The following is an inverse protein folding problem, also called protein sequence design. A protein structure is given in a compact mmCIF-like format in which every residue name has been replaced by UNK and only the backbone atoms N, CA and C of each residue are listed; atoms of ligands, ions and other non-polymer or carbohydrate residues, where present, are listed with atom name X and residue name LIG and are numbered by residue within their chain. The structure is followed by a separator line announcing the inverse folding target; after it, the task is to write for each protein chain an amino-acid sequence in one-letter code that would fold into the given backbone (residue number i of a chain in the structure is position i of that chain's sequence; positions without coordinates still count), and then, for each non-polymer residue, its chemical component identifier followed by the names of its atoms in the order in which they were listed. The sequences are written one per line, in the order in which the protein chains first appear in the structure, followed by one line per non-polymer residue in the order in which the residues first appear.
data_IF_287082594735
#
_entry.id   IF_287082594735
#
_cell.length_a   1.000
_cell.length_b   1.000
_cell.length_c   1.000
_cell.angle_alpha   90.00
_cell.angle_beta   90.00
_cell.angle_gamma   90.00
#
_symmetry.space_group_name_H-M   'P 1'
#
loop_
_entity.id
_entity.type
_entity.pdbx_description
1 polymer ?
#
# COMPACT_ATOMS: atom_id res chain seq x y z
N UNK A 1 -26.14 26.72 -16.71
CA UNK A 1 -26.99 25.77 -17.38
C UNK A 1 -26.76 24.71 -16.84
N UNK A 2 -25.71 24.06 -15.80
CA UNK A 2 -25.72 22.74 -15.48
C UNK A 2 -27.09 22.56 -14.26
N UNK A 3 -27.22 23.27 -13.72
CA UNK A 3 -28.43 23.63 -12.63
C UNK A 3 -29.52 23.89 -12.96
N UNK A 4 -30.41 23.48 -13.80
CA UNK A 4 -31.19 23.93 -14.37
C UNK A 4 -32.13 22.89 -15.15
N UNK A 5 -33.55 22.75 -15.68
CA UNK A 5 -34.36 21.89 -16.35
C UNK A 5 -33.69 21.22 -17.30
N UNK A 6 -32.88 21.88 -18.08
CA UNK A 6 -32.08 21.67 -19.58
C UNK A 6 -30.48 21.02 -18.99
N UNK A 7 -30.24 20.85 -17.88
CA UNK A 7 -28.72 20.39 -17.40
C UNK A 7 -29.42 19.38 -16.25
N UNK A 8 -29.34 19.17 -14.82
CA UNK A 8 -29.31 18.21 -13.82
C UNK A 8 -31.30 17.35 -13.88
N UNK A 9 -32.04 18.37 -14.38
CA UNK A 9 -33.75 18.30 -14.81
C UNK A 9 -33.60 17.31 -16.11
N UNK A 10 -32.78 17.21 -16.62
CA UNK A 10 -33.20 15.83 -17.93
C UNK A 10 -32.41 14.60 -17.23
N UNK A 11 -31.70 14.64 -16.17
CA UNK A 11 -31.31 13.18 -15.69
C UNK A 11 -32.76 12.72 -14.62
N UNK A 12 -32.80 11.40 -14.76
CA UNK A 12 -33.98 10.28 -14.68
C UNK A 12 -33.40 10.56 -12.20
N UNK A 13 -34.88 10.84 -12.25
CA UNK A 13 -35.08 10.74 -10.32
C UNK A 13 -34.91 9.31 -10.50
N UNK A 14 -33.86 9.34 -9.18
CA UNK A 14 -33.98 7.72 -8.63
C UNK A 14 -34.82 8.03 -7.34
N UNK A 15 -36.51 6.76 -7.39
CA UNK A 15 -36.83 7.08 -6.08
C UNK A 15 -36.20 6.02 -4.97
N UNK A 16 -36.10 6.54 -3.69
CA UNK A 16 -35.74 6.21 -2.48
C UNK A 16 -36.95 5.87 -1.46
N UNK A 17 -36.44 5.25 -0.49
CA UNK A 17 -37.53 4.66 0.38
C UNK A 17 -36.94 5.15 1.77
N UNK A 18 -35.88 5.14 1.95
CA UNK A 18 -34.83 5.75 3.16
C UNK A 18 -34.07 6.74 3.30
N UNK A 19 -34.19 7.37 4.14
CA UNK A 19 -33.48 8.71 5.06
C UNK A 19 -32.45 9.28 4.39
N UNK A 20 -31.51 7.80 4.88
CA UNK A 20 -29.96 7.77 3.85
C UNK A 20 -30.17 6.98 3.04
N UNK A 21 -29.21 7.70 1.76
CA UNK A 21 -28.88 6.82 0.39
C UNK A 21 -27.21 7.24 0.27
N UNK A 22 -27.08 6.10 -0.06
CA UNK A 22 -24.99 5.92 -0.35
C UNK A 22 -25.13 5.65 -1.15
N UNK A 23 -24.50 6.54 -2.38
CA UNK A 23 -23.80 6.44 -3.84
C UNK A 23 -22.72 6.11 -3.49
N UNK A 24 -22.11 4.51 -4.07
CA UNK A 24 -20.65 4.51 -3.91
C UNK A 24 -20.24 3.81 -5.71
N UNK A 25 -19.08 4.28 -5.94
CA UNK A 25 -18.26 3.45 -7.66
C UNK A 25 -17.27 3.35 -7.27
N UNK A 26 -16.40 2.39 -8.54
CA UNK A 26 -15.65 1.72 -8.40
C UNK A 26 -13.92 2.56 -8.02
N UNK A 27 -13.99 4.00 -8.61
CA UNK A 27 -13.07 4.89 -8.30
C UNK A 27 -13.34 6.69 -8.78
N UNK A 28 -12.13 6.87 -8.14
CA UNK A 28 -12.36 8.84 -8.25
C UNK A 28 -13.02 8.78 -9.88
N UNK A 29 -13.51 10.00 -10.00
CA UNK A 29 -13.50 10.32 -11.42
C UNK A 29 -14.77 9.39 -11.90
N UNK A 30 -15.81 8.77 -11.19
CA UNK A 30 -16.87 7.67 -11.66
C UNK A 30 -18.25 8.42 -11.59
N UNK A 31 -18.52 10.03 -11.43
CA UNK A 31 -19.67 10.48 -11.61
C UNK A 31 -20.81 10.17 -9.99
N UNK A 32 -20.10 10.34 -9.00
CA UNK A 32 -20.55 9.79 -7.51
C UNK A 32 -21.26 11.55 -7.50
N UNK A 33 -20.71 12.43 -7.12
CA UNK A 33 -20.88 13.75 -7.04
C UNK A 33 -22.01 14.21 -7.89
N UNK A 34 -22.08 14.14 -9.09
CA UNK A 34 -22.79 14.68 -10.34
C UNK A 34 -24.30 13.72 -10.15
N UNK A 35 -24.49 12.17 -9.66
CA UNK A 35 -25.34 11.81 -9.29
C UNK A 35 -25.98 12.40 -8.01
N UNK A 36 -25.28 12.45 -7.22
CA UNK A 36 -25.84 13.31 -5.69
C UNK A 36 -26.25 14.71 -5.72
N UNK A 37 -25.52 15.41 -7.01
CA UNK A 37 -26.29 16.96 -7.41
C UNK A 37 -27.50 16.50 -7.88
N UNK A 38 -27.67 15.71 -8.88
CA UNK A 38 -28.63 16.18 -9.41
C UNK A 38 -29.54 15.43 -9.07
N UNK A 39 -29.57 14.26 -7.78
CA UNK A 39 -31.16 13.74 -7.00
C UNK A 39 -31.24 14.84 -6.38
N UNK A 40 -30.03 15.55 -5.63
CA UNK A 40 -30.40 16.73 -4.74
C UNK A 40 -31.37 18.22 -5.13
N UNK A 41 -31.29 18.31 -7.01
CA UNK A 41 -31.90 19.14 -7.41
C UNK A 41 -32.99 18.35 -7.75
N UNK A 42 -33.77 17.43 -7.95
CA UNK A 42 -34.80 16.68 -8.21
C UNK A 42 -35.63 16.57 -7.12
N UNK A 43 -35.07 16.32 -5.46
CA UNK A 43 -35.85 16.31 -4.27
C UNK A 43 -36.07 17.42 -3.76
N UNK A 44 -35.22 18.49 -3.82
CA UNK A 44 -35.63 20.17 -4.11
C UNK A 44 -36.28 20.54 -4.48
N UNK A 45 -36.91 20.26 -6.12
CA UNK A 45 -37.86 20.52 -7.13
C UNK A 45 -39.55 19.91 -6.53
N UNK A 46 -39.44 18.83 -5.58
CA UNK A 46 -40.27 17.81 -4.89
C UNK A 46 -40.62 18.73 -3.43
N UNK A 47 -39.83 19.85 -2.77
CA UNK A 47 -39.98 20.11 -1.95
C UNK A 47 -39.73 18.98 -1.08
N UNK A 48 -38.61 18.53 -0.64
CA UNK A 48 -38.33 17.46 -0.31
C UNK A 48 -36.74 18.19 0.81
N UNK A 49 -36.43 18.08 1.90
CA UNK A 49 -35.21 18.84 2.16
C UNK A 49 -34.43 17.60 2.59
N UNK A 50 -33.48 17.46 1.41
CA UNK A 50 -32.32 16.41 1.24
C UNK A 50 -31.13 17.56 1.37
N UNK A 51 -30.14 16.68 1.94
CA UNK A 51 -28.73 17.40 2.27
C UNK A 51 -27.73 16.46 1.30
N UNK A 52 -26.49 16.87 1.51
CA UNK A 52 -24.86 16.24 0.95
C UNK A 52 -24.33 16.05 2.24
N UNK A 53 -23.24 14.71 1.90
CA UNK A 53 -22.40 14.51 3.06
C UNK A 53 -21.42 13.60 2.25
N UNK A 54 -20.21 13.68 2.24
CA UNK A 54 -18.98 12.83 1.68
C UNK A 54 -18.52 12.26 3.07
N UNK A 55 -18.65 11.07 2.76
CA UNK A 55 -17.97 10.43 3.29
C UNK A 55 -16.42 10.26 3.09
N UNK A 56 -15.52 10.55 4.26
CA UNK A 56 -14.23 10.15 4.17
C UNK A 56 -13.40 9.65 5.10
N UNK A 57 -12.23 9.11 5.14
CA UNK A 57 -11.68 8.35 6.13
C UNK A 57 -10.18 9.13 6.42
N UNK A 58 -9.68 9.81 5.03
CA UNK A 58 -8.15 10.27 5.09
C UNK A 58 -8.35 11.55 3.96
N UNK A 59 -7.31 12.86 3.94
CA UNK A 59 -6.78 13.15 4.70
C UNK A 59 -7.80 13.11 6.37
N UNK A 60 -7.25 12.78 7.66
CA UNK A 60 -7.51 13.06 9.23
C UNK A 60 -7.62 14.18 9.33
N UNK A 61 -8.80 14.84 9.83
CA UNK A 61 -9.06 16.14 10.00
C UNK A 61 -8.98 16.96 10.85
N UNK A 62 -8.99 15.62 12.15
CA UNK A 62 -8.98 16.42 13.69
C UNK A 62 -7.28 16.00 14.37
N UNK A 63 -6.68 15.63 13.11
CA UNK A 63 -4.87 15.36 13.87
C UNK A 63 -3.90 16.52 13.04
N UNK A 64 -3.10 16.59 13.44
CA UNK A 64 -2.29 18.36 12.57
C UNK A 64 -2.00 17.60 11.25
N UNK A 65 -1.77 18.48 10.30
CA UNK A 65 -1.13 18.70 8.94
C UNK A 65 -0.43 18.07 9.08
N UNK A 66 1.01 17.94 9.48
CA UNK A 66 2.02 16.93 9.40
C UNK A 66 2.08 15.99 10.08
N UNK A 67 0.94 15.74 10.84
CA UNK A 67 0.82 14.34 11.49
C UNK A 67 1.51 12.87 10.20
N UNK A 68 2.12 11.76 11.03
CA UNK A 68 2.83 11.09 10.07
C UNK A 68 1.59 10.02 9.64
N UNK A 69 0.21 10.00 10.05
CA UNK A 69 -1.06 9.43 9.09
C UNK A 69 -1.64 10.26 7.88
N UNK A 70 -1.49 11.59 7.78
CA UNK A 70 -2.00 12.54 7.04
C UNK A 70 -0.93 12.53 6.10
N UNK A 71 0.34 12.11 6.31
CA UNK A 71 1.59 12.45 5.33
C UNK A 71 1.83 10.69 4.92
N UNK A 72 1.35 10.16 5.30
CA UNK A 72 1.06 8.62 4.79
C UNK A 72 -0.02 8.58 3.55
N UNK A 73 -1.23 9.28 4.51
CA UNK A 73 -1.94 9.34 2.84
C UNK A 73 -1.97 10.15 1.78
N UNK A 74 -1.13 11.52 1.81
CA UNK A 74 -0.12 12.01 0.47
C UNK A 74 1.20 11.20 0.13
N UNK A 75 1.70 10.54 0.76
CA UNK A 75 2.41 9.03 0.11
C UNK A 75 1.53 8.28 -0.49
N UNK A 76 0.19 7.83 -0.07
CA UNK A 76 -0.37 6.81 -1.19
C UNK A 76 -0.55 7.38 -2.34
N UNK A 77 -1.14 8.97 -2.22
CA UNK A 77 -1.65 9.30 -3.54
C UNK A 77 -1.22 10.23 -4.51
N UNK A 78 0.38 10.10 -3.86
CA UNK A 78 1.34 10.50 -4.52
C UNK A 78 1.24 10.84 -5.87
N UNK A 79 0.73 9.54 -6.87
CA UNK A 79 0.56 9.77 -8.35
C UNK A 79 -0.27 10.72 -8.77
N UNK A 80 -1.57 10.62 -7.64
CA UNK A 80 -2.71 11.91 -7.67
C UNK A 80 -2.67 13.44 -7.57
N UNK A 81 -1.42 13.58 -7.38
CA UNK A 81 -1.05 15.35 -6.67
C UNK A 81 -1.69 15.62 -5.64
N UNK A 82 -2.25 14.37 -5.03
CA UNK A 82 -3.35 14.94 -3.42
C UNK A 82 -1.93 15.57 -2.70
N UNK A 83 -2.49 16.61 -2.08
CA UNK A 83 -1.76 17.78 -0.80
C UNK A 83 -2.53 18.09 -0.19
N UNK A 84 -2.23 17.48 1.02
CA UNK A 84 -2.91 18.25 2.44
C UNK A 84 -2.58 19.84 2.39
N UNK A 85 -3.69 20.11 2.97
CA UNK A 85 -3.74 21.53 3.64
C UNK A 85 -4.33 21.82 4.65
N UNK A 86 -4.85 23.00 4.90
CA UNK A 86 -5.32 23.59 6.14
C UNK A 86 -6.86 24.12 5.47
N UNK A 87 -8.18 23.89 5.67
CA UNK A 87 -9.00 24.29 4.74
C UNK A 87 -9.46 25.53 5.77
N UNK A 88 -9.45 26.35 4.38
CA UNK A 88 -9.65 27.99 4.45
C UNK A 88 -10.58 28.50 4.97
N UNK A 89 -11.98 27.96 4.36
CA UNK A 89 -12.93 28.23 4.22
C UNK A 89 -13.64 27.83 5.45
N UNK A 90 -12.81 26.45 6.15
CA UNK A 90 -13.52 26.35 7.64
C UNK A 90 -12.35 27.27 8.50
N UNK A 91 -11.71 27.57 8.51
CA UNK A 91 -10.92 28.88 9.13
C UNK A 91 -11.76 30.08 9.20
N UNK A 92 -11.69 30.20 8.36
CA UNK A 92 -12.69 31.55 8.25
C UNK A 92 -14.27 31.66 8.55
N UNK A 93 -14.77 31.04 8.10
CA UNK A 93 -15.62 30.68 8.55
C UNK A 93 -16.10 30.13 10.37
N UNK A 94 -15.40 29.46 11.40
CA UNK A 94 -15.63 28.92 12.23
C UNK A 94 -14.27 29.30 13.20
N UNK A 95 -12.96 29.85 12.36
CA UNK A 95 -12.09 30.19 13.52
C UNK A 95 -11.30 28.77 13.75
N UNK A 96 -11.37 27.69 13.15
CA UNK A 96 -11.49 25.89 13.51
C UNK A 96 -10.63 25.64 12.40
N UNK A 97 -8.90 25.24 13.05
CA UNK A 97 -8.32 24.47 12.04
C UNK A 97 -8.81 22.71 11.48
N UNK A 98 -8.88 22.58 10.33
CA UNK A 98 -9.16 21.39 9.89
C UNK A 98 -7.98 20.93 8.32
N UNK A 99 -7.69 20.01 8.66
CA UNK A 99 -7.40 19.36 7.67
C UNK A 99 -7.84 18.73 6.36
N UNK A 100 -7.74 19.31 4.86
CA UNK A 100 -8.30 18.93 3.91
C UNK A 100 -7.51 18.39 2.66
N UNK A 101 -7.84 18.26 1.74
CA UNK A 101 -6.94 17.88 0.30
C UNK A 101 -7.46 18.73 -0.41
N UNK A 102 -6.28 19.62 -1.19
CA UNK A 102 -6.52 20.40 -2.34
C UNK A 102 -7.39 20.63 -3.12
N UNK A 103 -8.14 19.35 -3.97
CA UNK A 103 -8.85 19.01 -4.79
C UNK A 103 -10.26 19.65 -4.33
N UNK A 104 -10.44 19.32 -2.72
CA UNK A 104 -11.79 19.30 -2.11
C UNK A 104 -11.80 21.29 -1.90
N UNK A 105 -10.67 21.92 -1.55
CA UNK A 105 -10.89 23.42 -1.41
C UNK A 105 -10.68 23.91 -2.71
N UNK A 106 -10.12 23.28 -3.27
CA UNK A 106 -10.39 23.88 -5.10
C UNK A 106 -11.74 24.24 -5.47
N UNK A 107 -12.14 22.79 -5.38
CA UNK A 107 -13.83 22.61 -5.96
C UNK A 107 -15.17 23.36 -5.41
N UNK A 108 -14.63 23.35 -4.03
CA UNK A 108 -15.28 24.13 -3.28
C UNK A 108 -16.55 25.41 -2.82
N UNK A 109 -15.77 26.10 -4.14
CA UNK A 109 -16.28 27.18 -4.59
C UNK A 109 -17.56 27.54 -6.10
N UNK A 110 -16.81 26.30 -6.53
CA UNK A 110 -18.01 25.85 -7.41
C UNK A 110 -18.96 24.89 -7.05
N UNK A 111 -19.28 24.17 -5.67
CA UNK A 111 -20.31 23.51 -5.11
C UNK A 111 -20.97 24.10 -4.58
N UNK A 112 -20.58 24.89 -4.37
CA UNK A 112 -21.21 25.93 -2.86
C UNK A 112 -22.02 26.61 -4.32
N UNK A 113 -21.34 27.62 -5.02
CA UNK A 113 -22.72 28.20 -6.33
C UNK A 113 -23.46 27.26 -6.79
N UNK A 114 -23.12 25.93 -6.94
CA UNK A 114 -24.26 25.08 -7.20
C UNK A 114 -25.84 24.42 -6.31
N UNK A 115 -25.15 24.16 -4.71
CA UNK A 115 -26.05 24.82 -3.71
C UNK A 115 -26.96 25.47 -3.51
N UNK A 116 -26.59 27.30 -3.80
CA UNK A 116 -27.00 28.35 -3.74
C UNK A 116 -27.93 27.95 -4.93
N UNK A 117 -28.10 27.30 -6.29
CA UNK A 117 -28.41 27.22 -7.09
C UNK A 117 -29.78 26.07 -6.67
N UNK A 118 -29.60 25.40 -5.92
CA UNK A 118 -30.32 24.27 -5.51
C UNK A 118 -31.47 25.06 -4.90
N UNK A 119 -30.91 25.57 -3.51
CA UNK A 119 -31.51 25.76 -2.15
C UNK A 119 -32.03 27.55 -2.43
N UNK A 120 -31.32 28.16 -2.62
CA UNK A 120 -31.28 29.41 -2.88
C UNK A 120 -30.55 30.20 -2.60
N UNK A 121 -29.65 29.30 -0.86
CA UNK A 121 -29.25 29.68 -0.05
C UNK A 121 -27.75 27.85 -0.09
N UNK A 122 -26.68 28.32 0.09
CA UNK A 122 -25.56 27.15 0.51
C UNK A 122 -25.94 26.76 1.86
N UNK A 123 -26.35 25.95 2.53
CA UNK A 123 -26.15 25.13 4.03
C UNK A 123 -24.95 25.16 4.14
N UNK A 124 -23.92 25.04 3.57
CA UNK A 124 -22.24 24.73 3.51
C UNK A 124 -21.50 25.83 3.77
N UNK A 125 -20.50 26.02 4.15
CA UNK A 125 -19.76 26.99 4.37
C UNK A 125 -18.30 26.81 4.12
N UNK A 126 -17.97 25.65 3.79
CA UNK A 126 -16.75 25.06 3.51
C UNK A 126 -16.66 23.34 2.89
N UNK A 127 -15.61 23.21 2.29
CA UNK A 127 -15.46 21.41 2.54
C UNK A 127 -15.45 20.51 3.47
N UNK A 128 -15.14 20.77 4.56
CA UNK A 128 -15.18 20.04 6.04
C UNK A 128 -16.90 20.34 6.46
N UNK A 129 -17.54 21.08 6.09
CA UNK A 129 -19.27 21.12 6.16
C UNK A 129 -19.70 19.82 5.06
N UNK A 130 -19.63 19.75 4.40
CA UNK A 130 -20.17 18.85 3.39
C UNK A 130 -19.86 17.27 3.65
N UNK A 131 -18.56 17.09 4.83
CA UNK A 131 -18.42 16.07 4.91
C UNK A 131 -18.70 15.42 6.28
N UNK A 132 -18.23 14.06 6.34
CA UNK A 132 -17.80 13.00 6.81
C UNK A 132 -17.06 12.41 7.69
N UNK A 133 -15.60 12.89 8.08
CA UNK A 133 -14.39 12.22 8.91
C UNK A 133 -14.72 12.00 10.10
N UNK A 134 -14.87 10.85 10.51
CA UNK A 134 -14.72 10.44 12.22
C UNK A 134 -13.68 9.68 12.51
N UNK A 135 -12.57 9.34 11.18
CA UNK A 135 -11.30 8.25 11.45
C UNK A 135 -10.47 8.59 12.65
N UNK A 136 -10.46 9.97 13.15
CA UNK A 136 -9.27 10.81 14.03
C UNK A 136 -9.78 10.33 15.45
N UNK A 137 -11.13 10.09 15.73
CA UNK A 137 -11.44 9.79 16.93
C UNK A 137 -11.70 8.60 17.27
N UNK A 138 -11.38 7.52 16.18
CA UNK A 138 -11.16 6.28 16.26
C UNK A 138 -9.53 5.98 16.53
N UNK A 139 -8.40 6.70 16.83
CA UNK A 139 -7.70 6.68 17.25
C UNK A 139 -7.25 6.45 19.16
N UNK A 140 -7.14 5.37 19.26
CA UNK A 140 -6.71 4.77 20.85
C UNK A 140 -5.01 5.04 20.94
N UNK A 141 -4.36 5.00 20.18
CA UNK A 141 -2.71 4.66 19.96
C UNK A 141 -2.03 5.41 19.46
N UNK A 142 -1.44 6.75 19.44
CA UNK A 142 -1.48 7.50 18.50
C UNK A 142 0.24 7.19 18.28
N UNK A 143 0.72 6.79 18.97
CA UNK A 143 2.53 6.44 18.51
C UNK A 143 2.32 4.74 17.94
N UNK A 144 1.55 4.24 17.97
CA UNK A 144 1.05 2.73 17.14
C UNK A 144 0.88 2.94 15.41
N UNK A 145 -0.17 4.51 15.88
CA UNK A 145 -0.40 4.71 13.97
C UNK A 145 0.65 5.55 13.61
N UNK A 146 1.57 6.52 14.62
CA UNK A 146 2.57 6.80 13.80
C UNK A 146 3.69 6.18 13.16
N UNK A 147 3.92 4.90 13.96
CA UNK A 147 5.55 3.81 13.69
C UNK A 147 4.37 3.19 12.24
N UNK A 148 3.33 3.11 12.50
CA UNK A 148 2.52 2.58 11.45
C UNK A 148 3.01 3.19 9.66
N UNK A 149 2.44 4.60 9.70
CA UNK A 149 2.28 5.22 8.96
C UNK A 149 4.00 5.72 8.46
N UNK A 150 4.79 5.83 9.16
CA UNK A 150 6.27 6.02 8.79
C UNK A 150 6.65 5.03 8.01
N UNK A 151 6.63 3.81 8.36
CA UNK A 151 7.06 2.53 7.84
C UNK A 151 5.85 2.22 6.23
N UNK A 152 4.59 2.85 6.20
CA UNK A 152 4.25 2.95 4.76
C UNK A 152 4.79 4.30 4.38
N UNK A 153 4.88 5.01 4.47
CA UNK A 153 5.77 6.10 3.70
C UNK A 153 7.03 5.71 2.88
N UNK A 154 8.26 4.99 4.04
CA UNK A 154 8.83 4.16 3.47
C UNK A 154 8.99 3.15 2.43
N UNK A 155 7.80 2.24 2.60
CA UNK A 155 7.24 1.33 1.79
C UNK A 155 7.05 1.98 0.60
N UNK A 156 6.38 3.11 0.30
CA UNK A 156 5.80 3.85 -0.91
C UNK A 156 7.26 4.45 -1.91
N UNK A 157 7.79 4.95 -0.90
CA UNK A 157 9.52 5.44 -1.64
C UNK A 157 10.22 4.23 -2.21
N UNK A 158 10.41 2.95 -1.77
CA UNK A 158 11.10 2.07 -2.44
C UNK A 158 10.15 1.47 -3.43
N UNK A 159 8.52 1.97 -3.70
CA UNK A 159 7.85 1.21 -4.71
C UNK A 159 7.41 2.20 -6.21
N UNK A 160 7.97 3.53 -5.48
CA UNK A 160 8.24 4.34 -6.59
C UNK A 160 9.86 4.18 -7.13
N UNK A 161 10.22 4.12 -6.81
CA UNK A 161 11.81 3.89 -6.91
C UNK A 161 12.00 2.52 -8.13
N UNK A 162 11.35 1.47 -7.36
CA UNK A 162 10.99 0.22 -8.38
C UNK A 162 10.46 0.67 -9.64
N UNK A 163 9.17 1.26 -9.64
CA UNK A 163 8.08 2.12 -10.66
C UNK A 163 8.84 2.53 -11.71
N UNK A 164 10.11 3.52 -11.14
CA UNK A 164 11.12 4.71 -11.98
C UNK A 164 11.80 3.51 -12.40
N UNK A 165 12.57 2.80 -11.97
CA UNK A 165 13.53 2.44 -12.44
C UNK A 165 12.76 1.19 -13.77
N UNK A 166 11.54 0.68 -14.15
CA UNK A 166 10.68 0.55 -15.07
C UNK A 166 9.83 1.62 -16.02
N UNK A 167 10.71 3.01 -15.62
CA UNK A 167 9.83 3.46 -16.34
C UNK A 167 8.11 4.02 -16.42
N UNK A 168 7.71 3.49 -14.89
CA UNK A 168 6.38 3.60 -14.62
C UNK A 168 5.86 4.49 -13.68
N UNK A 169 6.64 5.56 -13.45
CA UNK A 169 7.03 6.80 -12.56
C UNK A 169 7.60 7.79 -13.23
N UNK A 170 7.25 8.47 -12.44
CA UNK A 170 8.04 10.16 -12.75
C UNK A 170 9.24 10.60 -11.67
N UNK A 171 10.44 11.74 -12.16
CA UNK A 171 11.22 12.13 -11.07
C UNK A 171 10.10 12.56 -10.03
N UNK A 172 9.48 13.39 -10.30
CA UNK A 172 8.42 14.45 -9.31
C UNK A 172 7.83 13.13 -8.70
N UNK A 173 7.61 12.02 -8.87
CA UNK A 173 6.60 11.48 -7.81
C UNK A 173 7.57 10.49 -6.66
N UNK A 174 8.75 10.60 -7.24
CA UNK A 174 9.90 10.41 -6.11
C UNK A 174 9.77 11.05 -5.65
N UNK A 175 10.12 12.49 -5.62
CA UNK A 175 10.86 13.52 -4.91
C UNK A 175 9.96 14.15 -4.37
N UNK A 176 8.43 14.05 -4.37
CA UNK A 176 7.51 14.14 -3.55
C UNK A 176 7.65 12.97 -2.36
N UNK A 177 7.95 11.98 -2.43
CA UNK A 177 7.93 10.92 -1.18
C UNK A 177 9.60 10.95 -0.70
N UNK A 178 10.18 11.19 -1.58
CA UNK A 178 11.88 11.97 -0.33
C UNK A 178 11.06 13.45 0.46
N UNK A 179 10.49 14.32 0.11
CA UNK A 179 9.68 15.59 0.93
C UNK A 179 9.01 14.92 1.88
N UNK A 180 8.04 14.11 1.84
CA UNK A 180 7.54 13.25 2.78
C UNK A 180 8.33 12.71 3.90
N UNK A 181 9.58 12.38 3.38
CA UNK A 181 10.35 11.33 4.53
C UNK A 181 10.37 12.12 5.29
N UNK A 182 11.19 13.54 4.81
CA UNK A 182 12.07 14.72 5.37
C UNK A 182 10.77 14.80 6.40
N UNK A 183 9.74 15.32 5.45
CA UNK A 183 8.72 16.33 6.77
C UNK A 183 8.26 15.76 7.98
N UNK A 184 8.50 13.47 7.46
CA UNK A 184 8.19 12.71 8.90
C UNK A 184 9.14 12.59 9.37
N UNK A 185 10.32 12.97 8.97
CA UNK A 185 11.43 13.04 10.07
C UNK A 185 12.26 11.87 9.84
N UNK A 186 12.04 11.02 8.79
CA UNK A 186 12.55 9.90 8.49
C UNK A 186 13.05 9.51 7.21
N UNK A 187 13.98 8.41 7.52
CA UNK A 187 15.07 8.20 6.26
C UNK A 187 14.88 6.31 6.21
N UNK A 188 15.39 5.95 5.04
CA UNK A 188 15.35 4.27 5.15
C UNK A 188 15.66 3.27 5.92
N UNK A 189 16.57 4.29 6.95
CA UNK A 189 17.17 3.37 7.97
C UNK A 189 16.48 3.38 9.15
N UNK A 190 15.13 3.86 9.33
CA UNK A 190 14.03 3.63 10.30
C UNK A 190 13.44 2.23 9.64
N UNK A 191 13.70 1.58 8.68
CA UNK A 191 13.15 0.04 8.62
C UNK A 191 14.44 -0.30 8.64
N UNK A 192 14.60 -1.43 10.14
CA UNK A 192 15.82 -1.94 10.04
C UNK A 192 16.16 -3.08 9.16
N UNK A 193 15.16 -3.49 8.71
CA UNK A 193 15.38 -4.56 7.59
C UNK A 193 16.19 -4.19 6.67
N UNK A 194 16.16 -3.04 6.06
CA UNK A 194 16.86 -2.40 4.94
C UNK A 194 18.73 -2.21 5.49
N UNK A 195 19.30 -2.41 6.70
CA UNK A 195 20.40 -2.46 6.56
C UNK A 195 21.17 -3.24 7.11
N UNK A 196 19.80 -4.26 7.32
CA UNK A 196 19.88 -5.72 7.98
C UNK A 196 20.37 -6.56 6.30
N UNK A 197 19.28 -6.29 5.70
CA UNK A 197 20.19 -7.21 4.30
C UNK A 197 20.79 -6.76 3.55
N UNK A 198 20.97 -5.22 3.42
CA UNK A 198 22.05 -4.59 2.66
C UNK A 198 23.39 -4.86 3.36
N UNK A 199 23.56 -4.80 4.18
CA UNK A 199 25.18 -5.46 5.25
C UNK A 199 25.37 -6.96 4.90
N UNK A 200 24.05 -8.28 5.17
CA UNK A 200 24.71 -9.52 4.71
C UNK A 200 24.47 -9.54 3.22
N UNK A 201 24.06 -8.60 2.72
CA UNK A 201 24.54 -8.86 0.69
C UNK A 201 26.07 -8.57 0.92
N UNK A 202 26.74 -7.31 1.27
CA UNK A 202 28.21 -6.69 1.34
C UNK A 202 29.03 -7.74 1.82
N UNK A 203 28.50 -8.47 3.24
CA UNK A 203 29.24 -9.51 3.73
C UNK A 203 29.26 -10.88 3.09
N UNK A 204 28.36 -11.30 2.59
CA UNK A 204 28.21 -12.42 1.64
C UNK A 204 28.68 -12.70 -0.10
N UNK A 205 28.69 -11.33 -0.84
CA UNK A 205 29.19 -11.15 -1.74
C UNK A 205 28.04 -11.49 -2.70
N UNK A 206 26.55 -11.74 -2.42
CA UNK A 206 25.69 -12.17 -3.33
C UNK A 206 24.23 -11.64 -2.66
N UNK A 207 23.19 -11.33 -3.39
CA UNK A 207 22.16 -10.96 -2.89
C UNK A 207 21.44 -11.27 -1.57
N UNK A 208 20.98 -10.82 -0.58
CA UNK A 208 20.57 -11.15 0.61
C UNK A 208 18.89 -10.16 0.59
N UNK A 209 18.45 -11.31 1.95
CA UNK A 209 17.26 -10.61 2.04
C UNK A 209 16.95 -10.92 3.87
N UNK A 210 16.25 -9.39 4.51
CA UNK A 210 15.89 -9.58 6.01
C UNK A 210 14.29 -9.89 6.05
N UNK A 211 14.30 -9.80 7.11
CA UNK A 211 13.20 -10.35 7.51
C UNK A 211 12.74 -10.03 9.04
N UNK A 212 11.76 -9.19 9.45
CA UNK A 212 11.71 -8.91 11.32
C UNK A 212 10.51 -9.63 11.49
N UNK A 213 10.47 -10.39 12.61
CA UNK A 213 9.58 -11.16 13.06
C UNK A 213 9.08 -10.09 14.17
N UNK A 214 7.43 -10.45 14.84
CA UNK A 214 6.40 -9.81 15.99
C UNK A 214 7.51 -9.72 17.02
N UNK A 215 8.48 -10.06 17.24
CA UNK A 215 9.20 -10.43 18.45
C UNK A 215 10.58 -9.41 18.42
N UNK A 216 10.37 -8.96 17.20
CA UNK A 216 11.47 -8.10 17.21
C UNK A 216 12.96 -8.75 16.35
N UNK A 217 12.83 -10.29 16.45
CA UNK A 217 14.08 -10.88 15.32
C UNK A 217 14.48 -10.24 14.09
N UNK A 218 15.60 -10.14 13.59
CA UNK A 218 15.78 -10.46 11.95
C UNK A 218 16.01 -11.41 11.69
N UNK A 219 15.92 -12.29 10.61
CA UNK A 219 16.17 -13.38 10.37
C UNK A 219 16.73 -12.86 8.96
N UNK A 220 17.89 -13.64 8.42
CA UNK A 220 18.53 -13.44 7.07
C UNK A 220 18.08 -14.53 6.11
N UNK A 221 18.46 -14.23 4.39
CA UNK A 221 18.56 -15.06 3.98
C UNK A 221 19.63 -14.64 2.75
N UNK A 222 20.14 -15.23 1.84
CA UNK A 222 20.77 -15.04 0.91
C UNK A 222 20.77 -15.98 -0.35
N UNK A 223 20.97 -15.51 -1.63
CA UNK A 223 20.96 -16.30 -2.72
C UNK A 223 22.51 -17.62 -2.56
N UNK A 224 21.91 -18.54 -3.40
CA UNK A 224 23.32 -19.75 -3.48
C UNK A 224 22.76 -20.11 -4.85
N UNK A 225 23.19 -21.08 -4.60
CA UNK A 225 23.16 -21.82 -5.92
C UNK A 225 21.70 -22.70 -6.72
N UNK A 226 20.61 -23.29 -4.94
CA UNK A 226 19.71 -23.52 -4.65
C UNK A 226 18.54 -22.72 -5.07
N UNK A 227 18.88 -21.88 -4.07
CA UNK A 227 17.38 -20.91 -3.82
C UNK A 227 18.01 -19.25 -3.81
N UNK A 228 17.12 -18.27 -4.30
CA UNK A 228 16.95 -16.98 -4.21
C UNK A 228 17.18 -16.65 -2.96
N UNK A 229 17.27 -15.28 -3.06
CA UNK A 229 17.37 -14.41 -1.06
C UNK A 229 16.44 -14.76 -0.78
N UNK A 230 14.87 -14.33 -1.87
CA UNK A 230 13.71 -14.63 -1.04
C UNK A 230 13.14 -15.96 -0.54
N UNK A 231 13.22 -17.14 -1.42
CA UNK A 231 12.84 -18.65 -0.59
C UNK A 231 13.85 -18.81 0.44
N UNK A 232 15.21 -18.38 0.20
CA UNK A 232 16.10 -18.73 1.67
C UNK A 232 15.59 -18.05 2.70
N UNK A 233 15.37 -17.00 2.56
CA UNK A 233 14.82 -15.93 3.92
C UNK A 233 13.75 -16.78 4.57
N UNK A 234 12.10 -16.70 3.36
CA UNK A 234 11.53 -17.64 4.31
C UNK A 234 11.21 -18.87 4.56
N UNK A 235 12.28 -19.75 4.22
CA UNK A 235 12.66 -21.00 4.64
C UNK A 235 13.29 -21.06 6.09
N UNK A 236 14.29 -19.84 6.36
CA UNK A 236 14.81 -19.22 7.70
C UNK A 236 13.79 -18.68 8.62
N UNK A 237 13.24 -18.04 7.97
CA UNK A 237 12.07 -17.14 9.07
C UNK A 237 11.15 -18.63 9.35
N UNK A 238 10.84 -19.66 8.73
CA UNK A 238 9.92 -20.71 9.52
C UNK A 238 10.45 -21.39 10.37
N UNK A 239 11.71 -21.97 10.09
CA UNK A 239 12.83 -22.87 10.81
C UNK A 239 12.85 -21.90 11.64
N UNK A 240 13.34 -20.98 11.99
CA UNK A 240 13.50 -19.42 13.46
C UNK A 240 11.89 -20.18 13.99
N UNK A 241 10.95 -19.58 13.77
CA UNK A 241 9.22 -19.18 14.31
C UNK A 241 9.39 -21.27 14.60
N UNK A 242 9.51 -21.97 13.76
CA UNK A 242 9.53 -23.64 14.44
C UNK A 242 10.91 -23.86 15.68
N UNK A 243 11.67 -23.17 16.38
CA UNK A 243 12.82 -23.66 16.91
C UNK A 243 13.44 -24.32 16.37
N UNK A 244 13.48 -24.36 14.96
CA UNK A 244 14.39 -25.51 14.18
C UNK A 244 16.13 -25.20 13.51
N UNK A 245 16.57 -26.12 14.38
CA UNK A 245 18.06 -25.56 14.12
C UNK A 245 18.68 -24.82 12.31
N UNK A 246 19.18 -23.84 12.47
CA UNK A 246 19.71 -23.33 11.32
C UNK A 246 20.52 -24.41 9.93
N UNK A 247 21.05 -25.47 10.69
CA UNK A 247 22.07 -26.07 10.03
C UNK A 247 21.40 -27.76 9.55
N UNK A 248 20.07 -27.60 10.21
CA UNK A 248 18.82 -28.57 9.98
C UNK A 248 18.04 -28.38 8.36
N UNK A 249 18.12 -29.55 7.52
CA UNK A 249 17.74 -29.02 6.23
C UNK A 249 16.35 -29.78 6.36
N UNK A 250 15.45 -28.41 5.80
CA UNK A 250 13.55 -29.06 6.34
C UNK A 250 13.44 -29.27 4.67
N UNK A 251 14.17 -28.78 3.99
CA UNK A 251 14.13 -29.45 2.42
C UNK A 251 15.18 -30.41 2.41
N UNK A 252 15.32 -31.49 1.84
CA UNK A 252 16.97 -32.26 1.28
C UNK A 252 17.64 -31.51 0.10
N UNK A 253 18.51 -31.36 -0.12
CA UNK A 253 19.27 -31.18 -1.26
C UNK A 253 18.42 -31.89 -2.73
N UNK A 254 18.50 -33.08 -1.88
CA UNK A 254 18.13 -34.49 -3.24
C UNK A 254 16.70 -34.37 -3.55
N UNK A 255 15.96 -33.28 -2.87
CA UNK A 255 14.17 -32.83 -3.19
C UNK A 255 14.53 -31.89 -3.76
N UNK A 256 15.35 -31.27 -4.20
CA UNK A 256 15.04 -29.46 -4.65
C UNK A 256 15.93 -30.23 -6.11
N UNK A 257 17.03 -30.82 -6.79
CA UNK A 257 17.40 -31.06 -7.69
C UNK A 257 16.68 -31.45 -8.52
N UNK A 258 15.87 -32.29 -8.51
CA UNK A 258 14.98 -32.92 -9.15
C UNK A 258 13.94 -31.27 -10.16
N UNK A 259 13.56 -30.89 -9.30
CA UNK A 259 13.01 -29.29 -9.82
C UNK A 259 13.39 -28.31 -10.18
N UNK A 260 14.91 -28.42 -9.92
CA UNK A 260 15.98 -27.64 -10.75
C UNK A 260 16.25 -27.91 -12.37
N UNK A 261 16.22 -29.69 -12.32
CA UNK A 261 16.14 -30.03 -13.72
C UNK A 261 14.35 -29.77 -14.17
N UNK A 262 13.77 -30.16 -13.90
CA UNK A 262 12.22 -29.86 -14.29
C UNK A 262 12.39 -28.55 -14.70
N UNK A 263 12.80 -27.26 -14.17
CA UNK A 263 12.71 -26.20 -14.26
C UNK A 263 13.41 -25.68 -15.82
N UNK A 264 15.13 -26.20 -15.86
CA UNK A 264 15.93 -25.94 -16.52
C UNK A 264 15.86 -26.93 -18.08
N UNK A 265 15.83 -28.02 -17.85
CA UNK A 265 15.76 -28.94 -18.77
C UNK A 265 14.64 -28.96 -19.62
N UNK A 266 13.41 -28.88 -18.80
CA UNK A 266 11.68 -29.06 -19.60
C UNK A 266 11.33 -28.09 -19.92
N UNK A 267 11.43 -27.11 -18.97
CA UNK A 267 10.83 -25.73 -18.74
C UNK A 267 11.18 -24.62 -19.54
N UNK A 268 12.70 -24.88 -20.04
CA UNK A 268 13.69 -23.93 -20.40
C UNK A 268 13.77 -22.56 -19.45
N UNK A 269 13.66 -22.62 -18.34
CA UNK A 269 14.22 -21.54 -17.43
C UNK A 269 16.12 -21.57 -17.66
N UNK A 270 16.50 -20.37 -17.67
CA UNK A 270 17.81 -19.91 -17.49
C UNK A 270 18.45 -19.46 -15.87
N UNK A 271 17.26 -19.55 -14.92
CA UNK A 271 17.66 -19.55 -13.78
C UNK A 271 17.47 -21.40 -13.02
N UNK A 272 18.05 -21.66 -12.70
CA UNK A 272 18.20 -22.97 -11.85
C UNK A 272 17.38 -22.72 -10.46
N UNK A 273 17.82 -21.57 -9.80
CA UNK A 273 17.04 -21.18 -8.20
C UNK A 273 15.93 -21.65 -8.32
N UNK A 274 15.41 -21.99 -7.15
CA UNK A 274 13.89 -22.20 -6.64
C UNK A 274 13.46 -20.55 -6.19
N UNK A 275 12.36 -20.19 -6.63
CA UNK A 275 11.38 -19.41 -6.41
C UNK A 275 10.90 -19.44 -4.94
N UNK A 276 9.88 -18.50 -4.39
CA UNK A 276 9.55 -18.44 -3.59
C UNK A 276 8.04 -19.38 -2.93
N UNK A 277 7.52 -19.38 -4.33
CA UNK A 277 6.27 -21.07 -4.81
C UNK A 277 6.77 -22.11 -4.83
N UNK A 278 7.95 -22.08 -5.25
CA UNK A 278 8.57 -23.22 -5.67
C UNK A 278 9.37 -24.12 -4.61
N UNK A 279 9.62 -23.34 -3.44
CA UNK A 279 10.10 -23.60 -2.43
C UNK A 279 9.09 -24.09 -1.58
N UNK A 280 7.96 -22.98 -1.33
CA UNK A 280 6.53 -24.01 -0.58
C UNK A 280 5.52 -24.47 -0.82
N UNK A 281 6.26 -25.10 -2.44
CA UNK A 281 5.67 -26.75 -2.87
C UNK A 281 6.15 -27.55 -2.54
N UNK A 282 7.86 -27.87 -2.64
CA UNK A 282 8.80 -28.72 -2.10
C UNK A 282 8.42 -29.23 -0.48
N UNK A 283 8.50 -27.50 0.48
CA UNK A 283 8.25 -27.55 1.82
C UNK A 283 7.12 -28.41 2.21
N UNK A 284 5.77 -28.70 1.14
CA UNK A 284 4.09 -29.10 1.43
C UNK A 284 4.75 -30.48 1.45
N UNK A 285 5.08 -30.57 -0.12
CA UNK A 285 5.63 -31.67 -0.23
C UNK A 285 6.56 -33.05 0.76
N UNK A 286 7.72 -32.56 1.79
CA UNK A 286 8.36 -32.59 2.07
C UNK A 286 7.61 -33.07 3.61
N UNK A 287 6.69 -32.05 3.79
CA UNK A 287 5.81 -32.16 5.08
C UNK A 287 5.42 -33.62 5.22
N UNK A 288 4.92 -34.15 4.26
CA UNK A 288 4.04 -35.68 4.32
C UNK A 288 4.69 -36.52 4.73
N UNK A 289 5.78 -36.38 5.17
CA UNK A 289 7.49 -37.07 5.70
C UNK A 289 8.12 -36.97 6.43
N UNK A 290 8.50 -35.76 6.65
CA UNK A 290 9.33 -35.28 7.61
C UNK A 290 8.63 -34.01 8.49
N UNK A 291 8.50 -35.00 9.48
CA UNK A 291 8.03 -33.81 10.68
C UNK A 291 8.37 -32.43 11.12
N UNK A 292 10.07 -32.13 10.80
CA UNK A 292 10.39 -30.79 10.95
C UNK A 292 10.30 -30.41 9.71
N UNK A 293 9.50 -30.85 8.47
CA UNK A 293 9.32 -29.73 7.48
C UNK A 293 7.80 -29.10 7.75
N UNK A 294 7.29 -30.48 8.50
CA UNK A 294 5.50 -30.14 9.31
C UNK A 294 6.08 -29.18 10.15
N UNK A 295 6.36 -29.04 10.74
CA UNK A 295 6.64 -28.07 11.86
C UNK A 295 7.27 -26.68 11.34
N UNK A 296 7.78 -26.67 10.57
CA UNK A 296 8.58 -24.92 9.28
C UNK A 296 6.95 -24.85 8.85
N UNK A 297 6.25 -25.30 8.10
CA UNK A 297 4.95 -25.64 6.71
C UNK A 297 3.81 -24.63 8.15
N UNK A 298 3.61 -25.27 9.20
CA UNK A 298 2.74 -24.54 10.21
C UNK A 298 3.25 -23.26 10.60
N UNK A 299 4.26 -22.55 10.59
CA UNK A 299 4.53 -21.57 10.75
C UNK A 299 4.20 -20.46 9.80
N UNK A 300 3.79 -20.53 8.75
CA UNK A 300 3.33 -20.07 7.41
C UNK A 300 2.72 -18.40 8.11
N UNK A 301 1.11 -18.87 8.65
CA UNK A 301 0.34 -17.92 9.35
C UNK A 301 0.78 -16.89 10.03
N UNK A 302 2.17 -17.44 10.88
CA UNK A 302 3.10 -16.41 11.59
C UNK A 302 3.56 -15.30 10.89
N UNK A 303 3.80 -15.18 9.43
CA UNK A 303 4.37 -13.97 8.81
C UNK A 303 4.17 -12.78 8.37
N UNK A 304 2.44 -13.13 8.59
CA UNK A 304 1.28 -12.05 7.97
C UNK A 304 1.80 -10.89 9.06
N UNK A 305 2.06 -10.15 8.26
CA UNK A 305 2.40 -8.23 9.01
C UNK A 305 4.20 -8.52 9.05
N UNK A 306 4.81 -9.13 8.88
CA UNK A 306 6.08 -9.28 9.34
C UNK A 306 7.15 -8.07 7.97
N UNK A 307 7.74 -7.85 8.30
CA UNK A 307 8.84 -6.36 7.08
C UNK A 307 9.37 -7.24 6.67
N UNK A 308 10.05 -6.91 5.30
CA UNK A 308 11.11 -7.34 4.77
C UNK A 308 11.95 -6.70 3.44
N UNK A 309 12.93 -6.83 3.67
CA UNK A 309 13.77 -6.48 3.18
C UNK A 309 14.65 -7.09 1.83
N UNK A 310 14.99 -7.26 0.55
CA UNK A 310 15.82 -7.69 -0.30
C UNK A 310 16.69 -6.64 -1.15
N UNK A 311 18.06 -7.25 -0.96
CA UNK A 311 19.19 -5.65 -1.33
C UNK A 311 18.75 -5.72 -2.72
N UNK A 312 18.28 -6.36 -3.71
CA UNK A 312 17.97 -6.33 -5.22
C UNK A 312 16.38 -6.52 -5.46
N UNK A 313 16.16 -6.08 -6.96
CA UNK A 313 15.33 -6.17 -7.15
C UNK A 313 14.32 -7.68 -7.06
N UNK A 314 13.24 -7.86 -6.73
CA UNK A 314 12.89 -9.49 -6.79
C UNK A 314 12.04 -9.60 -7.93
N UNK A 315 11.90 -10.98 -8.33
CA UNK A 315 10.81 -11.21 -9.48
C UNK A 315 9.42 -11.25 -9.22
N UNK A 316 8.81 -10.90 -10.38
CA UNK A 316 6.79 -11.25 -9.71
C UNK A 316 6.58 -12.55 -9.71
N UNK A 317 6.89 -12.79 -9.49
CA UNK A 317 6.40 -14.57 -8.85
C UNK A 317 6.90 -14.10 -7.00
N UNK A 318 8.11 -13.59 -6.48
CA UNK A 318 8.58 -13.16 -5.20
C UNK A 318 7.58 -12.37 -4.59
N UNK A 319 6.96 -11.31 -5.25
CA UNK A 319 6.39 -10.04 -4.79
C UNK A 319 4.81 -10.81 -4.90
N UNK A 320 4.39 -11.79 -5.49
CA UNK A 320 2.97 -12.14 -4.96
C UNK A 320 3.11 -13.30 -4.41
N UNK A 321 3.66 -13.74 -3.83
CA UNK A 321 4.07 -14.55 -2.72
C UNK A 321 3.95 -13.69 -1.54
N UNK A 322 4.89 -13.19 -1.22
CA UNK A 322 5.05 -11.96 -0.06
C UNK A 322 4.09 -11.16 -0.02
N UNK A 323 3.17 -10.84 -0.92
CA UNK A 323 1.75 -10.28 -1.13
C UNK A 323 0.63 -11.42 -0.58
N UNK A 324 0.41 -12.80 -0.84
CA UNK A 324 -0.09 -13.63 -0.57
C UNK A 324 0.17 -13.74 1.01
N UNK A 325 1.37 -13.98 1.23
CA UNK A 325 1.72 -14.31 2.75
C UNK A 325 1.43 -13.23 3.36
N UNK A 326 1.19 -11.80 2.98
CA UNK A 326 0.78 -10.37 4.02
C UNK A 326 2.18 -9.89 4.77
N UNK A 327 3.44 -10.64 3.91
CA UNK A 327 4.73 -9.78 3.97
C UNK A 327 4.75 -8.71 3.48
N UNK A 328 5.13 -7.34 4.12
CA UNK A 328 5.34 -5.92 3.78
C UNK A 328 6.76 -6.10 3.48
N UNK A 329 6.86 -6.65 2.05
CA UNK A 329 8.00 -6.37 1.24
C UNK A 329 8.72 -4.95 0.53
N UNK A 330 9.68 -4.59 0.89
CA UNK A 330 10.43 -3.17 0.23
C UNK A 330 11.60 -4.13 -0.56
N UNK A 331 11.88 -3.66 -1.77
CA UNK A 331 13.46 -4.39 -2.28
C UNK A 331 14.49 -2.78 -2.84
N UNK A 332 15.45 -2.82 -3.18
CA UNK A 332 16.38 -1.94 -3.87
C UNK A 332 16.12 -1.60 -5.37
N UNK A 333 16.10 -0.67 -5.62
CA UNK A 333 15.44 -0.47 -7.37
C UNK A 333 16.62 -0.87 -8.17
N UNK A 334 17.50 -2.21 -7.32
CA UNK A 334 18.65 -2.50 -8.77
C UNK A 334 18.36 -4.15 -8.94
N UNK A 335 18.92 -4.19 -10.32
CA UNK A 335 18.90 -5.58 -10.69
C UNK A 335 20.31 -6.70 -10.05
N UNK A 336 20.28 -7.65 -9.87
CA UNK A 336 21.26 -8.35 -9.59
C UNK A 336 22.17 -8.44 -10.43
N UNK A 337 23.33 -7.79 -10.04
CA UNK A 337 25.16 -7.96 -11.06
C UNK A 337 25.55 -9.24 -11.13
N UNK A 338 24.79 -10.06 -12.43
CA UNK A 338 25.55 -11.42 -12.75
C UNK A 338 26.22 -11.34 -14.10
N UNK A 339 26.95 -12.07 -14.47
CA UNK A 339 27.92 -12.57 -15.63
C UNK A 339 26.76 -13.08 -16.52
N UNK A 340 25.14 -13.73 -16.23
CA UNK A 340 24.17 -14.56 -16.30
C UNK A 340 22.97 -13.72 -16.09
N UNK A 341 22.60 -12.91 -17.21
CA UNK A 341 21.30 -12.07 -16.91
C UNK A 341 20.16 -13.40 -16.87
N UNK A 342 19.84 -13.76 -15.38
CA UNK A 342 18.69 -14.86 -15.66
C UNK A 342 17.33 -14.18 -15.68
N UNK A 343 17.21 -12.86 -15.38
CA UNK A 343 16.38 -11.63 -15.53
C UNK A 343 16.54 -10.86 -17.09
N UNK A 344 16.13 -11.75 -17.75
CA UNK A 344 16.12 -11.21 -19.17
C UNK A 344 14.82 -9.94 -19.17
N UNK A 345 15.21 -8.76 -19.80
CA UNK A 345 14.21 -7.72 -20.12
C UNK A 345 13.16 -8.72 -20.55
N UNK A 346 11.49 -8.88 -20.48
CA UNK A 346 10.99 -9.36 -19.96
C UNK A 346 9.57 -9.41 -19.29
N UNK A 347 9.15 -8.32 -19.36
CA UNK A 347 8.65 -7.38 -18.41
C UNK A 347 7.15 -7.22 -19.64
#
# INVERSE_FOLDING_TARGET
MIVSENGFGKNDYIETTRPLVVITAPGPGSGKMAVCLSQLYHEHKRGICAGYAKFETFPIWNIPLKHPVNLAYEAATADLNDVNMIDPFHLEAYGQTTVNYNRDVEIFPVLNAMFERIYGESPYKSPTDMGVNMAGNCICDDEVCKAASKQEIIRRYYDSLRRHLIGACSDEEVYKLEMLMNQAGITVHDRPVVDVALKHAEETGAPAAALELHDGRIVTGKTSNLLGASAALLLNALKELAGIDHKLHVISPEAIEPIQKLKTQYLGSKNPRLHTDEILIALSVSAASNPTAQLALAQLPKLKGCQAHTSVMIGTVDMKQFKKLSIQATFEAKYEKTSTLFYGKGL
#
